data_IF_953270738292
#
_entry.id   IF_953270738292
#
_cell.length_a   1.000
_cell.length_b   1.000
_cell.length_c   1.000
_cell.angle_alpha   90.00
_cell.angle_beta   90.00
_cell.angle_gamma   90.00
#
_symmetry.space_group_name_H-M   'P 1'
#
loop_
_entity.id
_entity.type
_entity.pdbx_description
1 polymer ?
#
# COMPACT_ATOMS: atom_id res chain seq x y z
N UNK A 1 -8.19 4.34 2.59
CA UNK A 1 -8.70 2.74 2.88
C UNK A 1 -7.47 2.28 3.48
N UNK A 2 -6.46 2.34 3.14
CA UNK A 2 -5.35 1.44 3.30
C UNK A 2 -5.15 1.61 4.67
N UNK A 3 -5.30 0.03 5.25
CA UNK A 3 -5.27 0.20 6.82
C UNK A 3 -3.35 -0.19 7.31
N UNK A 4 -2.73 0.49 6.39
CA UNK A 4 -1.46 0.36 6.69
C UNK A 4 -0.29 1.47 6.36
N UNK A 5 -0.91 2.43 5.43
CA UNK A 5 -0.47 4.01 5.49
C UNK A 5 0.75 3.45 4.46
N UNK A 6 0.28 2.56 3.22
CA UNK A 6 0.83 2.31 2.09
C UNK A 6 0.92 3.36 1.12
N UNK A 7 -0.01 4.29 1.08
CA UNK A 7 -0.32 5.76 0.05
C UNK A 7 -0.06 6.72 0.65
N UNK A 8 0.82 7.16 0.68
CA UNK A 8 0.66 8.84 1.06
C UNK A 8 1.11 9.90 0.16
N UNK A 9 0.70 11.24 0.12
CA UNK A 9 0.79 12.62 -0.50
C UNK A 9 1.68 12.91 0.60
N UNK A 10 2.80 13.20 0.01
CA UNK A 10 3.44 13.70 0.70
C UNK A 10 4.43 15.04 0.08
N UNK A 11 4.08 16.78 0.67
CA UNK A 11 4.87 17.87 0.29
C UNK A 11 6.45 18.37 0.02
N UNK A 12 6.67 18.57 -1.04
CA UNK A 12 8.37 18.67 -1.42
C UNK A 12 8.35 20.21 -2.07
N UNK A 13 9.21 20.28 -2.21
CA UNK A 13 9.93 21.76 -2.93
C UNK A 13 9.50 21.83 -4.44
N UNK A 14 9.12 20.77 -4.96
CA UNK A 14 8.20 20.39 -6.40
C UNK A 14 6.42 20.77 -5.93
N UNK A 15 6.03 20.19 -5.27
CA UNK A 15 4.72 20.08 -4.64
C UNK A 15 4.42 19.28 -4.31
N UNK A 16 3.00 18.81 -3.73
CA UNK A 16 2.15 17.30 -3.58
C UNK A 16 3.46 16.10 -4.40
N UNK A 17 3.88 15.28 -3.73
CA UNK A 17 4.48 14.09 -4.13
C UNK A 17 3.51 12.59 -3.56
N UNK A 18 2.73 11.95 -4.50
CA UNK A 18 2.62 10.69 -4.21
C UNK A 18 3.45 9.89 -3.98
N UNK A 19 3.62 8.96 -2.78
CA UNK A 19 4.39 8.04 -2.31
C UNK A 19 3.67 7.03 -2.22
N UNK A 20 4.03 5.86 -2.20
CA UNK A 20 3.82 4.05 -2.26
C UNK A 20 4.86 4.17 -1.19
N UNK A 21 4.38 3.15 0.09
CA UNK A 21 5.44 2.67 0.88
C UNK A 21 5.10 1.58 0.97
N UNK A 22 5.22 0.32 -0.30
CA UNK A 22 5.52 -0.84 -0.24
C UNK A 22 5.32 -1.84 1.10
N UNK A 23 6.64 -1.13 1.71
CA UNK A 23 7.34 -1.64 2.61
C UNK A 23 6.33 -1.60 4.30
N UNK A 24 5.24 -1.34 3.85
CA UNK A 24 4.05 -1.21 5.27
C UNK A 24 2.67 -2.32 4.44
N UNK A 25 3.02 -3.07 3.55
CA UNK A 25 2.10 -3.49 3.06
C UNK A 25 1.27 -4.90 3.63
N UNK A 26 0.46 -4.83 4.36
CA UNK A 26 -0.19 -6.21 4.97
C UNK A 26 -0.95 -7.03 4.26
N UNK A 27 -1.03 -7.13 2.63
CA UNK A 27 -1.82 -7.74 2.10
C UNK A 27 -2.54 -8.05 2.18
N UNK A 28 -3.57 -7.10 2.63
CA UNK A 28 -4.89 -6.84 2.64
C UNK A 28 -5.72 -7.00 1.57
N UNK A 29 -5.20 -6.62 0.48
CA UNK A 29 -6.22 -6.19 -0.78
C UNK A 29 -6.99 -4.90 -0.58
N UNK A 30 -7.41 -4.56 0.65
CA UNK A 30 -7.80 -3.30 0.73
C UNK A 30 -8.04 -2.70 -0.72
N UNK A 31 -7.12 -2.05 -1.14
CA UNK A 31 -6.41 -0.92 -2.15
C UNK A 31 -7.29 -1.36 -3.59
N UNK A 32 -6.92 -2.62 -4.19
CA UNK A 32 -7.10 -3.64 -4.93
C UNK A 32 -8.80 -3.39 -5.37
N UNK A 33 -9.67 -3.46 -4.29
CA UNK A 33 -10.72 -4.00 -3.96
C UNK A 33 -11.40 -2.50 -4.24
N UNK A 34 -11.22 -1.44 -3.30
CA UNK A 34 -12.07 -0.22 -2.93
C UNK A 34 -11.83 1.19 -3.73
N UNK A 35 -10.34 0.98 -4.85
CA UNK A 35 -10.27 2.11 -5.42
C UNK A 35 -11.23 2.52 -5.96
N UNK A 36 -11.96 3.52 -6.09
CA UNK A 36 -13.10 4.24 -7.15
C UNK A 36 -12.67 4.25 -8.85
N UNK A 37 -11.38 4.63 -9.13
CA UNK A 37 -11.08 4.82 -10.01
C UNK A 37 -10.59 3.38 -10.52
N UNK A 38 -10.51 2.48 -10.09
CA UNK A 38 -9.66 1.17 -10.21
C UNK A 38 -8.20 1.26 -10.73
N UNK A 39 -7.38 2.42 -10.53
CA UNK A 39 -6.20 2.74 -10.63
C UNK A 39 -4.95 1.47 -10.04
N UNK A 40 -5.13 0.83 -9.08
CA UNK A 40 -4.31 0.01 -8.23
C UNK A 40 -3.90 -1.25 -9.07
N UNK A 41 -3.09 -2.21 -9.31
CA UNK A 41 -3.01 -3.52 -8.98
C UNK A 41 -2.18 -4.25 -8.52
N UNK A 42 -2.44 -4.64 -7.16
CA UNK A 42 -1.89 -5.33 -6.39
C UNK A 42 -1.40 -6.67 -6.99
N UNK A 43 0.17 -7.00 -6.71
CA UNK A 43 1.09 -7.87 -6.75
C UNK A 43 1.53 -8.57 -6.13
N UNK A 44 1.93 -9.86 -6.16
CA UNK A 44 2.54 -10.75 -4.99
C UNK A 44 4.03 -10.27 -4.96
N UNK A 45 4.26 -9.65 -3.48
CA UNK A 45 5.70 -9.32 -3.89
C UNK A 45 7.04 -10.47 -3.90
N UNK A 46 8.22 -10.69 -3.63
CA UNK A 46 8.74 -11.54 -2.81
C UNK A 46 8.64 -12.07 -2.01
N UNK A 47 9.43 -13.39 -2.42
CA UNK A 47 8.71 -14.55 -0.74
C UNK A 47 9.49 -13.95 0.32
N UNK A 48 9.01 -13.98 1.56
CA UNK A 48 9.08 -13.84 2.81
C UNK A 48 8.63 -12.08 2.99
N UNK A 49 8.72 -11.14 1.57
CA UNK A 49 8.04 -9.80 2.40
C UNK A 49 6.65 -9.74 2.59
N UNK A 50 6.21 -9.26 3.87
CA UNK A 50 4.68 -9.03 4.14
C UNK A 50 4.59 -9.44 5.76
N UNK A 51 3.71 -9.01 6.23
CA UNK A 51 3.46 -9.35 7.37
C UNK A 51 3.59 -10.56 8.17
N UNK A 52 4.20 -11.24 9.45
CA UNK A 52 4.47 -11.99 9.91
C UNK A 52 2.90 -12.24 11.64
N UNK A 53 2.46 -13.20 11.02
CA UNK A 53 1.00 -13.30 12.28
C UNK A 53 1.62 -14.49 13.04
N UNK A 54 2.20 -14.48 13.57
CA UNK A 54 2.03 -15.98 14.61
C UNK A 54 1.31 -16.53 15.20
N UNK A 55 0.55 -15.57 15.55
CA UNK A 55 -1.08 -15.33 16.75
C UNK A 55 -2.29 -15.29 16.02
N UNK A 56 -1.88 -14.73 15.64
CA UNK A 56 -3.52 -14.34 14.31
C UNK A 56 -4.23 -15.28 14.14
#
# INVERSE_FOLDING_TARGET
>A
YCPAGVYEVVENDSGPEFVINGQNCVHCKTCDIKDPSQNITWVTPEGTGGPNYPNM
#
